data_IF_008180869820
#
_entry.id   IF_008180869820
#
_cell.length_a   1.000
_cell.length_b   1.000
_cell.length_c   1.000
_cell.angle_alpha   90.00
_cell.angle_beta   90.00
_cell.angle_gamma   90.00
#
_symmetry.space_group_name_H-M   'P 1'
#
loop_
_entity.id
_entity.type
_entity.pdbx_description
1 polymer ?
#
# COMPACT_ATOMS: atom_id res chain seq x y z
N UNK A 1 -10.29 -14.16 11.69
CA UNK A 1 -9.03 -14.68 10.70
C UNK A 1 -7.54 -15.08 11.44
N UNK A 2 -6.40 -15.91 10.93
CA UNK A 2 -5.55 -16.44 12.44
C UNK A 2 -4.45 -15.56 12.26
N UNK A 3 -4.38 -14.65 10.77
CA UNK A 3 -3.15 -13.66 10.76
C UNK A 3 -3.59 -12.34 11.04
N UNK A 4 -4.18 -12.07 11.78
CA UNK A 4 -4.63 -10.88 12.07
C UNK A 4 -5.06 -10.11 10.99
N UNK A 5 -5.12 -8.52 11.54
CA UNK A 5 -5.94 -7.87 10.91
C UNK A 5 -5.27 -7.01 9.52
N UNK A 6 -3.92 -7.24 9.23
CA UNK A 6 -3.11 -6.87 7.82
C UNK A 6 -2.98 -8.09 6.85
N UNK A 7 -2.99 -7.37 5.80
CA UNK A 7 -2.85 -8.27 4.50
C UNK A 7 -1.40 -7.47 3.52
N UNK A 8 -0.46 -8.73 3.28
CA UNK A 8 0.80 -7.81 2.44
C UNK A 8 -0.57 -8.27 0.62
N UNK A 9 -0.34 -6.91 0.52
CA UNK A 9 -0.28 -7.53 -1.12
C UNK A 9 0.74 -7.25 -2.37
N UNK A 10 1.28 -7.51 -3.58
CA UNK A 10 2.13 -7.40 -4.12
C UNK A 10 1.70 -6.18 -5.40
N UNK A 11 1.96 -5.30 -5.45
CA UNK A 11 1.81 -4.17 -6.75
C UNK A 11 2.02 -5.19 -8.11
N UNK A 12 1.37 -4.52 -9.03
CA UNK A 12 2.03 -4.83 -10.31
C UNK A 12 3.19 -4.77 -10.71
N UNK A 13 3.77 -5.46 -11.93
CA UNK A 13 5.38 -5.09 -11.79
C UNK A 13 5.63 -3.62 -12.24
N UNK A 14 6.97 -3.44 -12.14
CA UNK A 14 7.16 -2.25 -12.09
C UNK A 14 6.85 -0.83 -11.14
N UNK A 15 6.16 -0.90 -10.66
CA UNK A 15 5.71 -0.07 -9.42
C UNK A 15 6.55 -0.37 -8.20
N UNK A 16 6.75 0.91 -7.83
CA UNK A 16 7.49 1.14 -6.58
C UNK A 16 6.13 1.31 -5.17
N UNK A 17 6.44 0.80 -3.92
CA UNK A 17 5.42 1.26 -3.50
C UNK A 17 5.78 2.43 -2.39
N UNK A 18 6.95 2.62 -2.45
CA UNK A 18 7.23 3.99 -1.75
C UNK A 18 6.71 5.16 -2.60
N UNK A 19 6.71 4.87 -3.83
CA UNK A 19 6.48 5.97 -4.83
C UNK A 19 4.83 6.24 -4.84
N UNK A 20 4.74 5.11 -4.51
CA UNK A 20 2.67 4.94 -4.80
C UNK A 20 2.20 5.49 -3.71
N UNK A 21 3.39 5.15 -2.45
CA UNK A 21 2.29 5.95 -0.88
C UNK A 21 2.77 7.12 -1.51
N UNK A 22 3.83 7.31 -2.07
CA UNK A 22 4.15 9.44 -1.64
C UNK A 22 2.87 9.75 -2.62
N UNK A 23 2.50 9.16 -3.59
CA UNK A 23 1.11 10.37 -4.38
C UNK A 23 -0.09 9.93 -3.88
N UNK A 24 -0.25 8.72 -3.03
CA UNK A 24 -1.26 8.36 -2.25
C UNK A 24 -1.50 9.46 -0.64
N UNK A 25 -0.75 10.25 -0.81
CA UNK A 25 -0.23 11.06 0.53
C UNK A 25 -0.49 12.12 0.24
N UNK A 26 -0.23 12.37 -1.32
CA UNK A 26 -0.53 13.95 -1.35
C UNK A 26 -2.34 14.06 -2.08
N UNK A 27 -3.16 13.10 -1.67
CA UNK A 27 -4.40 12.96 -1.20
C UNK A 27 -5.06 12.59 -0.11
N UNK A 28 -4.35 12.80 1.01
CA UNK A 28 -4.46 12.85 2.48
C UNK A 28 -4.82 11.08 2.54
N UNK A 29 -4.29 10.19 1.37
CA UNK A 29 -4.35 8.72 1.94
C UNK A 29 -3.17 7.94 2.33
N UNK A 30 -2.81 7.69 3.40
CA UNK A 30 -1.96 6.87 3.95
C UNK A 30 -1.47 5.17 3.65
N UNK A 31 -1.15 4.97 2.55
CA UNK A 31 -0.29 4.19 2.52
C UNK A 31 0.64 3.31 2.76
N UNK A 32 0.91 2.33 3.13
CA UNK A 32 2.18 1.49 3.88
C UNK A 32 3.15 0.86 3.06
N UNK A 33 4.11 1.25 2.87
CA UNK A 33 5.21 0.41 1.86
C UNK A 33 5.85 -0.24 2.72
N UNK A 34 6.11 -1.80 1.79
CA UNK A 34 6.18 -2.64 2.45
C UNK A 34 8.00 -2.55 2.73
N UNK A 35 8.83 -1.76 2.47
CA UNK A 35 9.88 -1.55 3.14
C UNK A 35 9.91 -0.78 4.34
N UNK A 36 9.51 -0.39 4.78
CA UNK A 36 9.18 0.61 6.24
C UNK A 36 8.87 -1.13 7.37
N UNK A 37 8.51 -2.12 6.73
CA UNK A 37 8.10 -3.14 7.52
C UNK A 37 9.76 -4.14 7.28
N UNK A 38 10.52 -4.25 6.18
CA UNK A 38 10.76 -4.82 5.90
C UNK A 38 12.05 -4.85 6.84
N UNK A 39 12.90 -5.50 7.23
CA UNK A 39 14.64 -5.28 7.94
C UNK A 39 15.62 -4.79 6.57
N UNK A 40 15.12 -5.72 5.70
CA UNK A 40 16.49 -6.11 4.40
C UNK A 40 15.94 -5.02 3.25
N UNK A 41 14.77 -4.26 3.23
CA UNK A 41 14.77 -3.33 2.43
C UNK A 41 14.23 -4.07 0.70
N UNK A 42 13.66 -5.47 0.65
CA UNK A 42 13.85 -6.66 -0.47
C UNK A 42 12.10 -6.40 -0.61
N UNK A 43 11.25 -5.93 0.47
CA UNK A 43 9.62 -5.30 0.24
C UNK A 43 8.93 -4.37 -0.37
N UNK A 44 10.23 -4.06 -1.69
CA UNK A 44 9.61 -2.38 -2.21
C UNK A 44 8.25 -2.50 -3.21
N UNK A 45 8.22 -3.93 -3.66
CA UNK A 45 6.73 -4.21 -4.38
C UNK A 45 5.44 -4.61 -3.53
N UNK A 46 5.82 -4.48 -2.46
CA UNK A 46 4.47 -4.77 -1.63
C UNK A 46 4.07 -3.74 -0.97
N UNK A 47 2.19 -3.41 -0.76
CA UNK A 47 1.89 -2.66 0.51
C UNK A 47 1.28 -3.47 1.23
N UNK A 48 0.89 -2.99 2.99
CA UNK A 48 0.75 -3.54 3.63
C UNK A 48 -1.12 -2.71 4.20
N UNK A 49 -2.05 -4.13 3.82
CA UNK A 49 -3.14 -2.93 4.48
C UNK A 49 -3.73 -3.79 6.18
N UNK A 50 -4.27 -2.55 6.29
CA UNK A 50 -5.28 -2.85 7.64
C UNK A 50 -6.79 -2.99 6.93
N UNK A 51 -7.11 -4.40 6.62
CA UNK A 51 -8.43 -4.85 6.44
C UNK A 51 -9.64 -3.97 6.97
N UNK A 52 -9.15 -3.79 8.62
CA UNK A 52 -10.32 -3.42 9.25
C UNK A 52 -10.89 -2.17 9.14
N UNK A 53 -9.32 -1.09 8.25
CA UNK A 53 -9.57 0.52 8.11
C UNK A 53 -9.84 0.54 6.61
N UNK A 54 -9.61 -0.31 6.36
CA UNK A 54 -9.89 -0.23 4.27
C UNK A 54 -10.97 -0.59 3.83
N UNK A 55 -12.23 -0.76 4.65
CA UNK A 55 -13.95 -0.72 4.49
C UNK A 55 -13.78 0.83 2.93
N UNK A 56 -13.36 1.78 3.35
CA UNK A 56 -13.45 3.21 2.77
C UNK A 56 -13.32 2.87 1.39
N UNK A 57 -14.22 3.25 0.59
CA UNK A 57 -14.21 2.94 -1.02
C UNK A 57 -12.47 3.94 -1.53
N UNK A 58 -12.80 4.86 -0.88
CA UNK A 58 -12.09 6.26 -1.04
C UNK A 58 -10.17 5.52 -1.06
N UNK A 59 -10.43 4.49 -0.35
CA UNK A 59 -8.90 4.20 -0.57
C UNK A 59 -8.71 3.09 -1.69
N UNK A 60 -9.49 2.59 -2.18
CA UNK A 60 -9.13 2.10 -3.31
C UNK A 60 -9.19 2.94 -4.60
N UNK A 61 -9.81 3.94 -4.79
CA UNK A 61 -9.91 5.03 -5.45
C UNK A 61 -8.18 5.85 -6.01
N UNK A 62 -8.16 6.26 -4.45
CA UNK A 62 -6.51 6.93 -4.50
C UNK A 62 -5.60 5.80 -4.67
N UNK A 63 -5.14 4.28 -4.43
CA UNK A 63 -4.69 3.39 -4.46
C UNK A 63 -4.63 3.10 -6.46
N UNK A 64 -5.82 3.38 -6.64
CA UNK A 64 -5.78 2.90 -8.38
C UNK A 64 -5.44 4.25 -9.20
N UNK A 65 -5.64 5.44 -8.53
CA UNK A 65 -4.87 6.72 -9.25
C UNK A 65 -3.63 6.81 -8.91
N UNK A 66 -3.23 6.70 -8.18
CA UNK A 66 -1.56 6.63 -7.77
C UNK A 66 -0.62 5.72 -7.87
N UNK A 67 -1.22 4.42 -8.84
CA UNK A 67 -0.72 2.98 -9.56
C UNK A 67 -0.86 3.62 -11.02
N UNK A 68 -1.55 5.11 -11.24
CA UNK A 68 -1.71 4.95 -13.22
C UNK A 68 -0.28 6.03 -13.27
N UNK A 69 -0.58 6.99 -12.43
CA UNK A 69 0.77 8.11 -12.25
C UNK A 69 2.25 7.67 -12.66
#
# INVERSE_FOLDING_TARGET
>A
PRGGMFLWVALPDGLDSAEVARRALARDVVLAPGDVFSPSRGAGRFLRFNVAQSANPRVFTVLEEAMRE
#
